data_IF_100469317549
#
_entry.id   IF_100469317549
#
_cell.length_a   1.000
_cell.length_b   1.000
_cell.length_c   1.000
_cell.angle_alpha   90.00
_cell.angle_beta   90.00
_cell.angle_gamma   90.00
#
_symmetry.space_group_name_H-M   'P 1'
#
loop_
_entity.id
_entity.type
_entity.pdbx_description
1 polymer ?
#
# COMPACT_ATOMS: atom_id res chain seq x y z
N UNK A 1 -6.39 12.23 7.51
CA UNK A 1 -5.48 11.01 7.00
C UNK A 1 -4.46 10.49 6.68
N UNK A 2 -3.37 10.23 7.01
CA UNK A 2 -1.92 10.45 6.95
C UNK A 2 -1.26 8.92 6.28
N UNK A 3 -0.57 8.61 5.11
CA UNK A 3 0.14 7.40 4.76
C UNK A 3 1.37 7.71 5.42
N UNK A 4 1.55 6.68 6.12
CA UNK A 4 3.63 6.25 6.51
C UNK A 4 3.54 5.24 6.20
N UNK A 5 4.73 5.29 5.84
CA UNK A 5 5.44 4.31 5.24
C UNK A 5 6.58 3.50 6.49
N UNK A 6 6.84 2.21 6.81
CA UNK A 6 7.33 1.66 7.18
C UNK A 6 8.64 0.11 6.47
N UNK A 7 9.83 1.39 6.43
CA UNK A 7 11.00 0.84 5.32
C UNK A 7 11.56 -0.58 5.84
N UNK A 8 11.34 -1.52 4.95
CA UNK A 8 12.17 -3.09 5.64
C UNK A 8 13.63 -3.10 5.10
N UNK A 9 14.09 -2.43 6.30
CA UNK A 9 15.95 -2.28 5.86
C UNK A 9 16.12 -3.70 6.17
N UNK A 10 16.46 -4.56 5.17
CA UNK A 10 16.95 -5.95 5.23
C UNK A 10 15.92 -7.02 6.11
N UNK A 11 14.79 -6.59 6.58
CA UNK A 11 13.58 -8.05 6.90
C UNK A 11 13.25 -8.79 5.51
N UNK A 12 13.15 -10.27 6.02
CA UNK A 12 12.61 -10.73 5.45
C UNK A 12 10.67 -10.38 4.68
N UNK A 13 10.40 -11.07 3.44
CA UNK A 13 11.17 -10.99 2.57
C UNK A 13 11.99 -9.83 1.97
N UNK A 14 13.41 -9.94 1.50
CA UNK A 14 14.57 -8.99 0.54
C UNK A 14 13.45 -8.04 -0.35
N UNK A 15 12.72 -8.76 -1.19
CA UNK A 15 11.86 -8.24 -1.75
C UNK A 15 10.56 -7.31 -1.33
N UNK A 16 10.44 -7.10 0.01
CA UNK A 16 9.40 -6.38 0.49
C UNK A 16 10.25 -5.09 0.73
N UNK A 17 9.88 -3.93 0.31
CA UNK A 17 10.16 -3.06 0.68
C UNK A 17 9.95 -1.93 1.41
N UNK A 18 8.51 -1.71 1.76
CA UNK A 18 8.17 -1.25 2.95
C UNK A 18 6.76 -1.67 3.06
N UNK A 19 5.52 -1.76 4.61
CA UNK A 19 4.67 -1.86 4.50
C UNK A 19 4.09 -0.06 4.85
N UNK A 20 2.83 -0.37 4.18
CA UNK A 20 2.27 1.19 4.22
C UNK A 20 1.26 0.76 5.16
N UNK A 21 0.84 2.12 5.84
CA UNK A 21 -0.20 1.97 6.99
C UNK A 21 -0.84 3.54 6.54
N UNK A 22 -2.51 3.68 6.61
CA UNK A 22 -3.02 4.76 6.67
C UNK A 22 -3.81 4.99 8.02
N UNK A 23 -3.43 6.15 8.46
CA UNK A 23 -3.67 6.74 9.67
C UNK A 23 -4.67 7.35 9.94
N UNK A 24 -6.02 6.83 10.51
CA UNK A 24 -7.41 8.02 10.15
C UNK A 24 -7.32 8.98 12.01
N UNK A 25 -7.39 10.24 11.44
CA UNK A 25 -7.10 11.19 12.52
C UNK A 25 -8.56 12.10 12.70
N UNK A 26 -9.34 11.66 12.05
CA UNK A 26 -10.84 12.66 12.47
C UNK A 26 -11.88 11.52 12.38
N UNK A 27 -13.27 11.92 12.86
CA UNK A 27 -14.39 10.71 12.61
C UNK A 27 -14.52 9.65 13.23
N UNK A 28 -15.10 8.40 12.67
CA UNK A 28 -15.21 6.89 13.82
C UNK A 28 -14.57 6.53 13.48
N UNK A 29 -13.49 6.53 12.64
CA UNK A 29 -12.22 5.52 13.07
C UNK A 29 -10.72 6.55 13.66
N UNK A 30 -11.23 7.54 13.84
CA UNK A 30 -9.55 8.38 14.25
C UNK A 30 -9.32 7.91 15.59
N UNK A 31 -7.60 7.50 15.38
CA UNK A 31 -6.73 6.75 16.06
C UNK A 31 -6.80 5.68 15.35
N UNK A 32 -7.35 4.72 14.83
CA UNK A 32 -7.20 3.45 14.22
C UNK A 32 -5.95 3.76 13.23
N UNK A 33 -5.46 2.74 12.05
CA UNK A 33 -4.76 2.21 10.90
C UNK A 33 -5.36 1.72 10.35
N UNK A 34 -5.24 1.39 8.87
CA UNK A 34 -5.26 0.63 8.22
C UNK A 34 -4.31 -0.11 7.94
N UNK A 35 -3.84 -1.18 8.00
CA UNK A 35 -2.19 -2.02 7.52
C UNK A 35 -3.01 -3.13 7.02
N UNK A 36 -2.10 -3.69 6.22
CA UNK A 36 -1.82 -4.55 5.02
C UNK A 36 -1.40 -4.73 3.37
N UNK A 37 -1.40 -2.99 3.32
CA UNK A 37 -0.60 -2.67 1.94
C UNK A 37 1.28 -2.45 2.48
N UNK A 38 1.37 -3.33 1.35
CA UNK A 38 2.77 -2.94 1.33
C UNK A 38 3.28 -3.13 -0.20
N UNK A 39 4.62 -2.16 -0.47
CA UNK A 39 5.38 -1.56 -1.30
C UNK A 39 6.44 -3.21 -1.85
N UNK A 40 6.52 -3.76 -2.99
CA UNK A 40 7.21 -4.80 -3.27
C UNK A 40 8.60 -4.19 -4.36
N UNK A 41 9.85 -4.85 -4.11
CA UNK A 41 10.78 -4.58 -5.41
C UNK A 41 9.73 -5.70 -6.83
N UNK A 42 9.54 -4.74 -7.80
CA UNK A 42 9.43 -5.72 -9.08
C UNK A 42 11.19 -6.19 -9.28
N UNK A 43 10.87 -7.11 -11.11
CA UNK A 43 11.96 -7.35 -11.73
C UNK A 43 12.62 -6.14 -11.92
N UNK A 44 13.98 -6.30 -12.40
CA UNK A 44 15.16 -5.02 -12.63
C UNK A 44 14.95 -4.64 -14.36
N UNK A 45 14.74 -2.71 -13.48
CA UNK A 45 13.76 -2.21 -14.57
C UNK A 45 12.52 -2.15 -14.25
N UNK A 46 11.31 -2.37 -13.38
CA UNK A 46 10.34 -2.20 -13.65
C UNK A 46 10.26 -1.38 -12.16
N UNK A 47 9.01 -0.69 -12.28
CA UNK A 47 9.04 -0.09 -11.28
C UNK A 47 7.97 -1.12 -9.97
N UNK A 48 8.36 -0.69 -8.56
CA UNK A 48 7.75 -1.30 -7.44
C UNK A 48 6.67 -1.62 -7.70
N UNK A 49 6.03 -2.88 -7.12
CA UNK A 49 4.60 -3.04 -7.06
C UNK A 49 3.51 -2.73 -5.76
N UNK A 50 2.76 -2.75 -5.83
CA UNK A 50 1.73 -2.44 -4.41
C UNK A 50 0.86 -3.11 -4.48
N UNK A 51 1.01 -3.94 -3.10
CA UNK A 51 -0.22 -4.79 -2.87
C UNK A 51 -1.11 -4.09 -1.68
N UNK A 52 -2.32 -4.27 -1.56
CA UNK A 52 -3.50 -3.70 -0.73
C UNK A 52 -3.98 -5.00 0.17
N UNK A 53 -4.25 -4.47 0.99
CA UNK A 53 -4.87 -5.73 2.12
C UNK A 53 -5.76 -6.96 1.36
N UNK A 54 -5.82 -7.92 1.47
CA UNK A 54 -6.08 -8.83 0.53
C UNK A 54 -7.04 -9.99 1.58
N UNK A 55 -7.62 -10.61 1.45
CA UNK A 55 -8.20 -12.67 1.80
C UNK A 55 -8.02 -13.46 0.67
N UNK A 56 -7.37 -14.42 1.46
CA UNK A 56 -7.52 -15.82 0.43
C UNK A 56 -8.61 -16.34 0.53
N UNK A 57 -8.70 -17.21 -0.16
CA UNK A 57 -9.85 -17.98 0.20
C UNK A 57 -9.62 -20.03 -1.19
N UNK A 58 -10.14 -20.88 -0.38
CA UNK A 58 -9.63 -21.88 -1.36
C UNK A 58 -11.01 -21.92 -2.65
N UNK A 59 -10.57 -22.15 -3.28
CA UNK A 59 -11.19 -23.06 -4.64
C UNK A 59 -11.15 -24.28 -4.87
N UNK A 60 -11.78 -25.00 -5.83
CA UNK A 60 -11.07 -26.14 -6.49
C UNK A 60 -9.97 -26.93 -6.89
N UNK A 61 -9.73 -25.39 -7.91
CA UNK A 61 -8.39 -24.81 -8.37
C UNK A 61 -7.76 -24.75 -7.88
N UNK A 62 -7.11 -24.54 -6.10
CA UNK A 62 -6.44 -23.57 -5.54
C UNK A 62 -6.58 -22.82 -4.90
N UNK A 63 -6.07 -22.07 -3.76
CA UNK A 63 -6.47 -20.65 -3.14
C UNK A 63 -5.90 -19.25 -3.93
N UNK A 64 -7.17 -18.59 -4.07
CA UNK A 64 -7.42 -17.26 -4.46
C UNK A 64 -7.49 -16.59 -3.90
N UNK A 65 -7.18 -15.00 -4.06
CA UNK A 65 -7.00 -13.78 -3.66
C UNK A 65 -7.82 -13.45 -4.16
N UNK A 66 -8.60 -11.95 -3.45
CA UNK A 66 -9.44 -10.58 -3.35
C UNK A 66 -8.81 -9.27 -2.73
N UNK A 67 -8.57 -8.21 -2.56
CA UNK A 67 -8.12 -7.17 -2.83
C UNK A 67 -9.59 -6.63 -1.62
N UNK A 68 -9.26 -5.72 -0.42
CA UNK A 68 -10.12 -5.29 0.71
C UNK A 68 -10.15 -4.02 0.20
N UNK A 69 -9.65 -3.25 -0.42
CA UNK A 69 -9.45 -1.92 -0.77
C UNK A 69 -10.29 -1.56 -1.76
N UNK A 70 -11.54 -1.23 -1.84
CA UNK A 70 -12.72 -1.13 -3.14
C UNK A 70 -12.98 -0.04 -2.95
N UNK A 71 -13.27 0.80 -4.32
CA UNK A 71 -14.38 1.75 -4.65
C UNK A 71 -15.66 1.65 -3.86
N UNK A 72 -16.16 2.74 -3.49
CA UNK A 72 -17.29 3.45 -2.10
C UNK A 72 -18.53 2.82 -2.82
N UNK A 73 -18.52 3.40 -4.45
CA UNK A 73 -19.85 3.27 -5.19
C UNK A 73 -20.81 1.69 -5.07
N UNK A 74 -21.62 1.26 -4.87
CA UNK A 74 -22.24 0.13 -5.84
C UNK A 74 -22.77 0.30 -6.64
N UNK A 75 -21.63 0.89 -7.29
CA UNK A 75 -22.08 0.88 -9.29
C UNK A 75 -21.22 0.20 -10.31
N UNK A 76 -19.69 -0.26 -9.64
CA UNK A 76 -18.87 -0.06 -10.77
C UNK A 76 -19.01 -2.10 -10.64
N UNK A 77 -19.86 -2.91 -11.31
CA UNK A 77 -19.15 -4.32 -11.68
C UNK A 77 -17.91 -4.47 -11.87
N UNK A 78 -17.21 -5.96 -11.86
CA UNK A 78 -15.92 -5.84 -12.48
C UNK A 78 -15.38 -5.12 -13.63
N UNK A 79 -15.91 -4.66 -14.42
CA UNK A 79 -15.25 -3.84 -15.75
C UNK A 79 -15.72 -2.22 -15.58
N UNK A 80 -16.38 -1.81 -14.54
CA UNK A 80 -16.12 0.03 -14.21
C UNK A 80 -14.99 0.11 -14.33
N UNK A 81 -14.55 1.51 -15.51
CA UNK A 81 -13.23 2.05 -15.92
C UNK A 81 -12.72 3.02 -14.19
N UNK A 82 -14.31 3.68 -13.75
CA UNK A 82 -13.92 4.59 -12.56
C UNK A 82 -13.15 3.59 -10.87
N UNK A 83 -13.81 2.40 -11.20
CA UNK A 83 -13.46 2.09 -9.93
C UNK A 83 -11.92 1.08 -9.95
N UNK A 84 -11.41 0.93 -10.91
CA UNK A 84 -10.44 0.09 -11.66
C UNK A 84 -9.49 1.28 -11.60
N UNK A 85 -9.63 2.70 -12.19
CA UNK A 85 -9.12 3.93 -12.06
C UNK A 85 -8.40 4.59 -10.41
N UNK A 86 -9.67 4.41 -9.37
CA UNK A 86 -9.23 4.33 -8.46
C UNK A 86 -7.85 3.83 -7.70
N UNK A 87 -8.66 2.36 -8.17
CA UNK A 87 -7.36 1.55 -7.25
C UNK A 87 -5.71 1.94 -8.12
N UNK A 88 -5.82 2.02 -9.16
CA UNK A 88 -4.54 2.28 -9.99
C UNK A 88 -4.12 3.84 -9.54
N UNK A 89 -4.70 4.59 -9.53
CA UNK A 89 -4.45 5.83 -8.53
C UNK A 89 -3.79 5.55 -7.49
N UNK A 90 -4.29 4.95 -6.32
CA UNK A 90 -4.18 4.66 -5.18
C UNK A 90 -2.67 3.68 -5.55
N UNK A 91 -2.57 2.92 -5.85
CA UNK A 91 -1.36 2.28 -6.22
C UNK A 91 -0.13 2.74 -6.72
N UNK A 92 -0.62 3.68 -7.75
CA UNK A 92 0.33 4.64 -8.13
C UNK A 92 0.70 5.87 -7.24
N UNK A 93 0.11 6.08 -6.38
CA UNK A 93 0.49 7.55 -5.81
C UNK A 93 1.23 7.11 -4.35
N UNK A 94 1.19 5.82 -4.12
CA UNK A 94 1.85 4.77 -2.95
C UNK A 94 3.32 4.80 -3.44
N UNK A 95 3.26 3.85 -4.53
CA UNK A 95 5.06 3.88 -5.40
C UNK A 95 5.73 5.52 -5.28
N UNK A 96 5.44 6.52 -5.99
CA UNK A 96 5.79 7.68 -5.91
C UNK A 96 6.21 8.21 -4.91
N UNK A 97 5.45 8.13 -3.81
CA UNK A 97 5.73 8.77 -2.17
C UNK A 97 6.92 7.57 -1.83
N UNK A 98 6.85 6.66 -1.74
CA UNK A 98 7.66 5.77 -1.80
C UNK A 98 9.16 6.19 -2.16
N UNK A 99 8.98 5.94 -3.77
CA UNK A 99 10.48 6.51 -4.21
C UNK A 99 11.16 8.10 -3.78
N UNK A 100 10.23 8.98 -3.42
CA UNK A 100 10.64 10.00 -2.87
C UNK A 100 11.10 9.79 -1.40
N UNK A 101 10.72 8.61 -0.85
CA UNK A 101 11.21 8.65 0.73
C UNK A 101 12.27 7.68 0.57
N UNK A 102 12.43 6.75 -0.52
CA UNK A 102 13.72 5.67 -0.92
C UNK A 102 15.31 6.70 -1.48
N UNK A 103 14.69 7.75 -1.76
CA UNK A 103 15.89 8.32 -2.46
C UNK A 103 16.28 9.70 -1.70
N UNK A 104 15.65 9.89 -0.17
CA UNK A 104 15.88 10.68 0.93
C UNK A 104 17.86 10.25 1.61
N UNK A 105 18.71 11.37 1.69
CA UNK A 105 19.77 10.74 2.60
C UNK A 105 19.06 10.31 3.96
N UNK A 106 19.86 9.06 4.31
CA UNK A 106 19.34 8.30 5.54
C UNK A 106 19.35 9.12 6.47
N UNK A 107 20.37 10.34 6.67
CA UNK A 107 20.01 11.40 8.30
C UNK A 107 18.70 11.93 7.93
N UNK A 108 17.95 12.72 6.63
CA UNK A 108 16.93 12.99 6.81
C UNK A 108 15.41 11.64 7.13
N UNK A 109 15.80 10.88 6.50
CA UNK A 109 14.88 9.64 6.75
C UNK A 109 14.39 9.20 8.29
N UNK A 110 15.85 9.52 8.98
CA UNK A 110 15.33 9.25 10.90
C UNK A 110 15.13 10.86 11.18
N UNK A 111 14.92 12.00 10.79
CA UNK A 111 14.19 12.83 11.22
C UNK A 111 12.61 12.96 11.45
N UNK A 112 12.42 12.17 10.35
CA UNK A 112 10.93 12.05 10.30
C UNK A 112 9.85 11.17 11.23
N UNK A 113 11.35 10.33 11.98
CA UNK A 113 10.81 9.58 13.24
C UNK A 113 10.59 10.35 14.54
N UNK A 114 10.86 11.78 14.73
CA UNK A 114 10.77 12.24 16.18
C UNK A 114 9.98 13.19 16.54
N UNK A 115 9.18 13.74 14.90
CA UNK A 115 7.96 13.91 15.34
C UNK A 115 6.81 13.47 15.25
N UNK A 116 6.51 12.62 16.90
CA UNK A 116 5.15 12.20 16.74
C UNK A 116 4.73 12.87 18.49
#
# INVERSE_FOLDING_TARGET
MRVHYVLNHGGTPESKLADVEFHFEEGLLSGLKLVGCSVWRSRKGEEPSVLVPSRSYATAGGIRYYDLIRPSEEGSGPNDPGGKLAIRNLKQYLREEYRKIAELPEEQARGSRRTG
#
